data_IF_999198517328
#
_entry.id   IF_999198517328
#
_cell.length_a   1.000
_cell.length_b   1.000
_cell.length_c   1.000
_cell.angle_alpha   90.00
_cell.angle_beta   90.00
_cell.angle_gamma   90.00
#
_symmetry.space_group_name_H-M   'P 1'
#
loop_
_entity.id
_entity.type
_entity.pdbx_description
1 polymer ?
#
# COMPACT_ATOMS: atom_id res chain seq x y z
N UNK A 1 16.26 10.94 31.63
CA UNK A 1 16.75 10.86 29.91
C UNK A 1 18.78 11.04 30.39
N UNK A 2 19.42 10.20 30.39
CA UNK A 2 20.53 10.89 29.58
C UNK A 2 20.67 11.20 28.80
N UNK A 3 21.20 12.52 28.79
CA UNK A 3 21.86 13.73 27.97
C UNK A 3 22.45 13.09 26.68
N UNK A 4 21.97 12.41 25.73
CA UNK A 4 23.10 11.63 24.43
C UNK A 4 23.15 12.39 23.42
N UNK A 5 24.05 12.95 22.67
CA UNK A 5 24.59 13.55 22.01
C UNK A 5 24.83 12.78 20.63
N UNK A 6 24.22 12.92 19.69
CA UNK A 6 24.83 11.90 18.37
C UNK A 6 25.25 12.91 17.04
N UNK A 7 25.10 14.43 17.41
CA UNK A 7 25.41 15.16 16.22
C UNK A 7 26.78 15.50 16.37
N UNK A 8 27.81 15.27 14.72
CA UNK A 8 29.27 14.77 15.27
C UNK A 8 29.71 16.44 15.54
N UNK A 9 30.74 16.68 16.42
CA UNK A 9 31.79 17.84 16.68
C UNK A 9 32.26 19.09 15.45
N UNK A 10 32.01 18.16 14.40
CA UNK A 10 33.10 18.87 13.43
C UNK A 10 31.87 19.71 12.87
N UNK A 11 30.60 19.55 13.16
CA UNK A 11 29.14 20.53 12.68
C UNK A 11 29.01 21.33 13.36
N UNK A 12 28.71 20.61 14.68
CA UNK A 12 27.73 21.60 15.62
C UNK A 12 28.19 22.81 16.47
N UNK A 13 30.09 22.30 16.13
CA UNK A 13 31.42 23.43 16.66
C UNK A 13 31.79 24.97 16.06
N UNK A 14 30.84 24.39 14.78
CA UNK A 14 31.10 25.84 13.85
C UNK A 14 30.27 27.13 14.73
N UNK A 15 28.91 26.36 15.09
CA UNK A 15 27.37 27.19 15.47
C UNK A 15 27.53 27.84 16.88
N UNK A 16 28.24 26.80 17.37
CA UNK A 16 28.04 26.95 19.57
C UNK A 16 29.04 26.48 19.94
N UNK A 17 29.48 26.81 20.99
CA UNK A 17 30.69 26.18 21.89
C UNK A 17 30.05 25.07 22.75
N UNK A 18 28.73 24.97 23.28
CA UNK A 18 28.29 23.94 23.67
C UNK A 18 26.97 23.49 22.63
N UNK A 19 26.76 22.10 22.75
CA UNK A 19 25.89 21.26 22.04
C UNK A 19 24.44 21.70 22.78
N UNK A 20 24.22 22.28 24.00
CA UNK A 20 23.70 22.26 24.83
C UNK A 20 22.82 23.38 24.29
N UNK A 21 23.35 24.78 23.54
CA UNK A 21 23.08 25.96 23.62
C UNK A 21 22.54 26.01 22.34
N UNK A 22 22.38 24.96 21.35
CA UNK A 22 21.67 24.66 20.13
C UNK A 22 19.68 24.83 20.49
N UNK A 23 19.40 24.34 21.68
CA UNK A 23 18.59 24.29 22.39
C UNK A 23 18.01 25.78 22.99
N UNK A 24 19.06 26.93 23.16
CA UNK A 24 18.40 28.38 23.84
C UNK A 24 17.73 29.01 22.61
N UNK A 25 17.01 29.59 22.83
CA UNK A 25 16.05 30.39 21.85
C UNK A 25 16.90 31.69 20.98
N UNK A 26 17.82 32.31 22.08
CA UNK A 26 18.86 32.93 21.69
C UNK A 26 19.41 32.68 20.52
N UNK A 27 19.99 31.35 20.25
CA UNK A 27 20.87 30.84 19.11
C UNK A 27 19.98 29.76 18.03
N UNK A 28 18.62 30.32 17.84
CA UNK A 28 17.93 29.99 16.99
C UNK A 28 18.30 29.89 15.77
N UNK A 29 18.87 31.09 14.97
CA UNK A 29 19.16 31.27 13.53
C UNK A 29 20.54 30.29 13.32
N UNK A 30 21.31 29.96 14.56
CA UNK A 30 22.84 29.12 14.57
C UNK A 30 21.84 27.59 14.29
N UNK A 31 21.25 27.53 15.09
CA UNK A 31 20.32 26.33 14.84
C UNK A 31 20.05 25.75 14.31
N UNK A 32 19.28 26.58 13.21
CA UNK A 32 18.74 26.39 12.16
C UNK A 32 19.65 25.98 11.24
N UNK A 33 20.87 27.09 11.27
CA UNK A 33 21.90 27.04 10.22
C UNK A 33 22.41 25.46 10.16
N UNK A 34 22.92 25.17 11.50
CA UNK A 34 23.51 24.01 12.00
C UNK A 34 22.19 22.45 11.34
N UNK A 35 21.52 22.98 11.78
CA UNK A 35 20.53 21.97 11.17
C UNK A 35 20.52 21.81 9.70
N UNK A 36 20.49 22.67 8.56
CA UNK A 36 20.24 23.00 7.73
C UNK A 36 21.97 22.28 7.09
N UNK A 37 22.91 22.11 7.56
CA UNK A 37 24.04 21.30 7.20
C UNK A 37 24.45 20.17 7.49
N UNK A 38 23.73 19.69 8.63
CA UNK A 38 23.10 18.22 9.14
C UNK A 38 22.24 17.64 7.88
N UNK A 39 21.16 18.59 7.37
CA UNK A 39 20.28 17.64 6.35
C UNK A 39 20.70 18.17 4.98
N UNK A 40 22.00 19.05 4.72
CA UNK A 40 22.78 18.59 3.57
C UNK A 40 23.81 17.41 4.04
N UNK A 41 24.17 16.86 4.86
CA UNK A 41 25.38 16.14 4.82
C UNK A 41 24.27 14.41 4.18
N UNK A 42 22.66 14.46 5.00
CA UNK A 42 22.05 13.69 4.67
C UNK A 42 22.08 13.99 3.69
N UNK A 43 21.06 14.43 2.53
CA UNK A 43 20.61 14.76 0.98
C UNK A 43 21.78 14.52 0.11
N UNK A 44 23.33 14.67 0.51
CA UNK A 44 24.07 14.03 -0.41
C UNK A 44 24.40 13.00 -0.93
N UNK A 45 23.69 11.69 0.23
CA UNK A 45 23.94 10.44 0.27
C UNK A 45 22.65 9.77 -0.46
N UNK A 46 21.58 10.78 -0.92
CA UNK A 46 20.38 10.21 -1.33
C UNK A 46 20.23 9.66 -2.70
N UNK A 47 21.38 9.84 -3.74
CA UNK A 47 21.95 9.38 -4.52
C UNK A 47 22.14 7.28 -3.91
N UNK A 48 23.08 7.16 -3.43
CA UNK A 48 23.55 6.17 -3.09
C UNK A 48 22.30 5.37 -2.82
N UNK A 49 21.64 5.85 -1.39
CA UNK A 49 20.04 4.84 -1.75
C UNK A 49 19.56 4.91 -2.62
N UNK A 50 19.36 5.04 -3.63
CA UNK A 50 18.52 5.21 -4.97
C UNK A 50 19.34 4.15 -5.49
N UNK A 51 19.99 4.53 -5.75
CA UNK A 51 21.35 3.01 -6.45
C UNK A 51 21.07 1.88 -5.85
N UNK A 52 21.35 1.91 -4.93
CA UNK A 52 21.38 0.65 -4.07
C UNK A 52 19.59 -0.08 -4.10
N UNK A 53 18.66 0.83 -3.89
CA UNK A 53 16.92 0.59 -4.29
C UNK A 53 17.36 -0.41 -5.93
N UNK A 54 17.39 0.03 -6.81
CA UNK A 54 17.80 0.07 -7.84
C UNK A 54 18.35 -1.45 -8.36
N UNK A 55 19.27 -1.98 -7.18
CA UNK A 55 20.04 -3.26 -7.05
C UNK A 55 18.92 -4.50 -6.87
N UNK A 56 18.08 -4.12 -6.31
CA UNK A 56 17.34 -5.01 -5.13
C UNK A 56 16.17 -5.63 -6.38
N UNK A 57 16.14 -6.91 -6.69
CA UNK A 57 15.78 -7.62 -7.11
C UNK A 57 14.28 -8.48 -6.63
N UNK A 58 14.55 -8.93 -5.21
CA UNK A 58 13.43 -9.39 -4.71
C UNK A 58 12.48 -8.01 -3.99
N UNK A 59 10.99 -8.26 -4.21
CA UNK A 59 9.79 -7.58 -4.06
C UNK A 59 9.93 -7.52 -2.54
N UNK A 60 10.29 -8.43 -1.74
CA UNK A 60 9.92 -8.22 -0.06
C UNK A 60 11.37 -7.53 0.34
N UNK A 61 12.40 -7.54 -0.23
CA UNK A 61 13.65 -6.68 0.25
C UNK A 61 13.26 -5.81 -0.08
N UNK A 62 12.96 -5.45 -1.46
CA UNK A 62 12.83 -3.82 -1.41
C UNK A 62 11.96 -3.26 -1.18
N UNK A 63 10.75 -4.11 -0.44
CA UNK A 63 9.64 -2.88 0.45
C UNK A 63 10.17 -3.08 1.51
N UNK A 64 11.08 -3.46 2.42
CA UNK A 64 11.51 -3.64 3.57
C UNK A 64 12.64 -2.32 3.67
N UNK A 65 13.17 -1.88 2.49
CA UNK A 65 14.41 -0.92 2.68
C UNK A 65 13.39 -0.02 1.66
N UNK A 66 12.83 0.16 0.90
CA UNK A 66 11.79 1.26 0.35
C UNK A 66 11.41 2.42 1.76
N UNK A 67 10.32 1.63 2.47
CA UNK A 67 9.75 2.04 3.19
C UNK A 67 10.04 2.91 3.99
N UNK A 68 11.22 2.64 4.99
CA UNK A 68 12.37 3.26 5.70
C UNK A 68 13.14 4.71 5.26
N UNK A 69 13.38 4.20 3.72
CA UNK A 69 14.16 5.13 3.23
C UNK A 69 12.84 6.56 2.34
N UNK A 70 11.75 5.99 2.10
CA UNK A 70 10.98 7.27 1.75
C UNK A 70 10.31 8.48 2.74
N UNK A 71 10.36 6.78 4.35
CA UNK A 71 9.97 7.99 5.22
C UNK A 71 11.04 9.15 5.76
N UNK A 72 12.15 8.51 5.49
CA UNK A 72 13.35 9.21 6.12
C UNK A 72 13.26 10.52 5.26
N UNK A 73 13.19 10.60 4.05
CA UNK A 73 13.31 11.91 2.94
C UNK A 73 12.11 12.64 3.15
N UNK A 74 10.85 11.75 3.65
CA UNK A 74 10.18 12.78 4.32
C UNK A 74 10.24 13.29 5.88
N UNK A 75 10.84 12.57 6.28
CA UNK A 75 11.43 13.55 7.73
C UNK A 75 12.25 14.55 7.82
N UNK A 76 13.26 14.25 6.87
CA UNK A 76 14.49 15.57 6.34
C UNK A 76 13.56 16.49 6.14
N UNK A 77 12.28 16.92 5.20
CA UNK A 77 11.59 17.64 4.71
C UNK A 77 10.95 18.25 5.83
N UNK A 78 10.53 17.59 6.84
CA UNK A 78 10.06 18.11 8.06
C UNK A 78 10.62 18.87 9.28
N UNK A 79 12.02 18.06 8.97
CA UNK A 79 13.08 18.82 10.04
C UNK A 79 14.07 20.06 9.59
N UNK A 80 13.55 20.65 8.31
CA UNK A 80 14.41 21.42 7.67
C UNK A 80 13.55 22.61 8.11
N UNK A 81 15.04 23.61 8.09
CA UNK A 81 13.90 24.97 8.51
C UNK A 81 13.27 24.77 9.73
N UNK A 82 13.33 24.14 10.25
CA UNK A 82 11.80 23.88 11.43
C UNK A 82 12.18 24.06 12.83
N UNK A 83 12.58 25.04 13.39
CA UNK A 83 12.75 25.41 14.91
C UNK A 83 11.90 24.35 15.90
N UNK A 84 10.39 23.63 15.29
CA UNK A 84 10.31 23.38 16.37
C UNK A 84 11.20 21.63 16.44
N UNK A 85 11.50 21.49 16.23
CA UNK A 85 12.84 20.43 16.03
C UNK A 85 13.19 20.30 17.66
N UNK A 86 14.17 21.29 17.74
CA UNK A 86 14.63 21.98 18.85
C UNK A 86 13.95 22.01 20.04
N UNK A 87 12.70 22.32 20.04
CA UNK A 87 11.47 22.30 21.70
C UNK A 87 10.94 21.61 21.84
N UNK A 88 10.89 20.11 20.75
CA UNK A 88 9.64 19.02 21.03
C UNK A 88 10.32 18.11 19.66
N UNK A 89 9.93 16.68 20.01
CA UNK A 89 9.60 16.02 19.09
C UNK A 89 9.31 15.90 17.80
N UNK A 90 9.33 15.66 16.98
CA UNK A 90 8.94 16.17 15.87
C UNK A 90 9.03 14.62 14.77
N UNK A 91 7.29 14.33 13.96
CA UNK A 91 7.47 12.91 13.44
C UNK A 91 6.36 13.47 12.52
N UNK A 92 6.37 12.40 11.27
CA UNK A 92 5.55 12.63 10.31
C UNK A 92 4.00 12.23 10.71
N UNK A 93 3.40 12.25 10.31
CA UNK A 93 1.71 12.17 10.52
C UNK A 93 1.58 10.57 10.11
N UNK A 94 0.68 9.87 10.91
CA UNK A 94 0.20 8.37 10.25
C UNK A 94 -0.41 8.33 9.49
N UNK A 95 -1.66 9.83 9.04
CA UNK A 95 -1.76 9.74 7.30
C UNK A 95 -0.64 9.55 6.21
N UNK A 96 0.12 10.50 6.53
CA UNK A 96 1.24 10.83 5.77
C UNK A 96 2.38 9.23 5.71
N UNK A 97 2.69 8.88 6.58
CA UNK A 97 3.07 7.42 6.94
C UNK A 97 2.29 6.07 6.33
N UNK A 98 1.12 6.30 6.42
CA UNK A 98 -0.18 5.32 5.16
C UNK A 98 0.20 5.46 3.99
N UNK A 99 0.11 6.72 3.06
CA UNK A 99 0.60 7.39 1.91
C UNK A 99 2.19 6.35 1.30
N UNK A 100 2.91 6.83 2.12
CA UNK A 100 4.33 6.58 1.93
C UNK A 100 4.23 5.00 1.80
N UNK A 101 3.98 4.37 2.72
CA UNK A 101 3.91 2.94 3.00
C UNK A 101 3.57 2.20 1.46
N UNK A 102 1.94 2.93 0.94
CA UNK A 102 1.45 1.98 -0.03
C UNK A 102 2.03 2.67 -1.48
N UNK A 103 2.91 3.66 -1.73
CA UNK A 103 3.69 4.51 -2.85
C UNK A 103 5.20 3.64 -2.59
N UNK A 104 5.92 3.30 -1.97
CA UNK A 104 6.79 2.34 -1.64
C UNK A 104 7.23 1.38 -1.94
N UNK A 105 5.90 0.76 -1.56
CA UNK A 105 5.70 -0.88 -1.91
C UNK A 105 5.93 -1.66 -3.97
N UNK A 106 5.24 -0.57 -4.52
CA UNK A 106 4.93 -0.93 -5.88
C UNK A 106 5.88 -1.37 -6.72
N UNK A 107 6.77 0.14 -6.90
CA UNK A 107 7.67 0.06 -7.80
C UNK A 107 8.92 0.69 -7.23
N UNK A 108 10.25 0.95 -8.14
CA UNK A 108 11.38 1.73 -7.73
C UNK A 108 10.87 3.37 -8.37
N UNK A 109 9.89 3.44 -9.26
CA UNK A 109 9.41 5.02 -10.11
C UNK A 109 8.81 5.50 -9.07
N UNK A 110 7.78 5.20 -8.66
CA UNK A 110 6.90 5.73 -7.20
C UNK A 110 7.91 6.04 -6.29
N UNK A 111 8.84 5.12 -5.57
CA UNK A 111 9.59 6.12 -4.75
C UNK A 111 10.67 6.56 -4.73
N UNK A 112 10.98 6.98 -6.23
CA UNK A 112 12.26 7.70 -7.06
C UNK A 112 10.99 9.47 -7.32
N UNK A 113 9.69 9.12 -7.26
CA UNK A 113 8.65 10.04 -7.35
C UNK A 113 8.44 10.93 -5.55
N UNK A 114 8.65 9.89 -4.66
CA UNK A 114 8.48 10.39 -4.00
C UNK A 114 9.65 11.22 -2.94
N UNK A 115 11.22 11.00 -3.65
CA UNK A 115 12.30 11.26 -3.13
C UNK A 115 12.18 12.87 -4.07
N UNK A 116 11.99 12.80 -5.55
CA UNK A 116 11.74 13.85 -6.21
C UNK A 116 10.72 14.76 -5.67
N UNK A 117 9.60 14.56 -5.16
CA UNK A 117 8.27 15.35 -4.48
C UNK A 117 8.73 16.04 -3.39
N UNK A 118 10.05 15.32 -2.20
CA UNK A 118 10.35 15.82 -1.00
C UNK A 118 11.38 16.71 -1.39
N UNK A 119 12.67 16.65 -2.64
CA UNK A 119 13.76 16.91 -2.73
C UNK A 119 13.04 18.37 -3.46
N UNK A 120 11.87 18.51 -3.93
CA UNK A 120 11.46 19.84 -4.31
C UNK A 120 10.60 20.37 -3.32
N UNK A 121 9.88 19.76 -2.31
CA UNK A 121 9.65 20.81 -0.53
C UNK A 121 11.17 21.24 -0.01
N UNK A 122 12.03 20.68 0.07
CA UNK A 122 13.12 21.15 0.77
C UNK A 122 13.96 22.19 0.15
N UNK A 123 13.78 22.13 -1.63
CA UNK A 123 14.49 23.24 -2.13
C UNK A 123 13.44 24.52 -2.26
N UNK A 124 11.81 24.48 -2.34
CA UNK A 124 11.22 25.62 -2.23
C UNK A 124 11.16 25.65 -0.88
N UNK A 125 11.18 25.35 0.41
CA UNK A 125 11.89 26.03 1.99
C UNK A 125 13.06 26.26 1.85
N UNK A 126 13.58 26.44 1.25
CA UNK A 126 15.18 26.89 1.44
C UNK A 126 15.28 28.79 1.56
N UNK A 127 15.70 29.17 2.15
CA UNK A 127 15.93 30.48 2.44
C UNK A 127 17.02 30.56 1.87
N UNK A 128 17.43 31.60 1.23
CA UNK A 128 18.31 32.37 0.66
C UNK A 128 19.25 33.15 1.67
N UNK A 129 18.96 33.20 3.05
CA UNK A 129 19.72 34.03 4.11
C UNK A 129 20.48 32.77 4.60
N UNK A 130 20.57 31.70 3.69
CA UNK A 130 21.16 30.51 4.79
C UNK A 130 22.65 30.07 4.06
N UNK A 131 23.55 30.18 5.18
CA UNK A 131 25.08 29.56 4.04
C UNK A 131 24.96 28.46 3.43
N UNK A 132 24.44 27.83 3.46
CA UNK A 132 23.87 26.47 2.72
C UNK A 132 23.48 26.92 1.82
N UNK A 133 22.25 27.60 1.55
CA UNK A 133 21.62 27.53 0.31
C UNK A 133 22.06 27.50 -1.15
N UNK A 134 22.54 27.70 -1.71
CA UNK A 134 23.24 27.00 -2.79
C UNK A 134 23.76 25.44 -2.62
N UNK A 135 24.46 24.85 -1.65
CA UNK A 135 24.88 23.77 -1.34
C UNK A 135 23.72 22.26 -1.63
N UNK A 136 22.70 22.96 -0.72
CA UNK A 136 21.27 22.32 -0.57
C UNK A 136 20.41 22.43 -1.67
N UNK A 137 20.34 23.32 -2.55
CA UNK A 137 20.11 23.30 -4.20
C UNK A 137 20.69 22.58 -4.99
N UNK A 138 21.97 22.76 -4.99
CA UNK A 138 22.69 21.68 -6.06
C UNK A 138 22.12 19.91 -5.46
N UNK A 139 22.17 19.47 -4.31
CA UNK A 139 22.10 18.58 -3.37
C UNK A 139 21.01 17.71 -3.86
N UNK A 140 19.68 18.55 -3.96
CA UNK A 140 18.75 18.37 -4.56
C UNK A 140 18.33 18.05 -6.23
N UNK A 141 18.93 19.35 -6.61
CA UNK A 141 19.11 18.94 -8.20
C UNK A 141 19.69 17.62 -8.38
N UNK A 142 20.79 17.17 -7.96
CA UNK A 142 21.35 15.85 -8.23
C UNK A 142 20.81 14.65 -8.00
N UNK A 143 19.48 14.87 -6.79
CA UNK A 143 18.56 13.90 -7.01
C UNK A 143 17.55 13.42 -7.83
N UNK A 144 17.30 14.91 -8.54
CA UNK A 144 16.32 14.96 -9.94
C UNK A 144 17.28 14.32 -10.84
N UNK A 145 18.70 14.93 -10.87
CA UNK A 145 19.49 14.49 -12.00
C UNK A 145 19.32 13.25 -12.28
N UNK A 146 19.71 12.61 -11.14
CA UNK A 146 19.95 11.28 -11.02
C UNK A 146 18.93 10.24 -10.92
N UNK A 147 17.74 10.83 -10.49
CA UNK A 147 16.20 9.83 -10.77
C UNK A 147 16.30 10.20 -12.81
N UNK A 148 16.55 11.37 -13.42
CA UNK A 148 16.27 11.19 -14.88
C UNK A 148 17.22 10.32 -15.20
N UNK A 149 18.55 9.92 -14.65
CA UNK A 149 19.25 9.01 -15.54
C UNK A 149 18.91 7.40 -15.09
N UNK A 150 17.98 6.86 -14.12
CA UNK A 150 17.34 5.86 -14.04
C UNK A 150 16.38 5.49 -15.02
N UNK A 151 15.35 6.54 -15.01
CA UNK A 151 14.33 6.76 -15.57
C UNK A 151 13.96 7.69 -16.78
N UNK A 152 14.95 8.51 -17.71
CA UNK A 152 14.97 9.35 -18.21
C UNK A 152 13.47 8.95 -18.93
N UNK A 153 13.04 11.10 -18.57
CA UNK A 153 11.45 11.14 -19.09
C UNK A 153 10.80 11.56 -20.42
N UNK A 154 10.41 11.01 -21.19
CA UNK A 154 9.95 10.83 -22.41
C UNK A 154 9.41 12.16 -22.55
N UNK A 155 9.97 13.03 -22.36
CA UNK A 155 8.94 14.61 -22.56
C UNK A 155 8.93 14.96 -23.66
N UNK A 156 7.89 15.22 -24.66
CA UNK A 156 8.02 15.77 -26.46
C UNK A 156 8.59 16.36 -26.70
N UNK A 157 9.83 17.35 -25.67
CA UNK A 157 10.79 18.30 -25.81
C UNK A 157 12.19 17.35 -26.66
N UNK A 158 12.22 16.11 -25.95
CA UNK A 158 13.33 14.90 -26.54
C UNK A 158 12.77 14.41 -27.90
N UNK A 159 11.54 14.85 -28.28
CA UNK A 159 11.61 13.87 -29.72
C UNK A 159 11.96 15.27 -30.33
N UNK A 160 13.22 14.75 -31.59
CA UNK A 160 13.70 15.93 -32.73
C UNK A 160 12.77 15.75 -33.29
N UNK A 161 11.84 16.81 -33.71
CA UNK A 161 11.07 17.19 -34.44
C UNK A 161 12.23 17.61 -35.70
N UNK A 162 12.85 16.16 -36.55
CA UNK A 162 13.23 16.39 -37.57
C UNK A 162 14.68 16.86 -37.63
N UNK A 163 15.67 16.16 -37.05
CA UNK A 163 17.31 16.22 -37.60
C UNK A 163 17.63 14.88 -37.43
N UNK A 164 18.42 14.53 -38.75
CA UNK A 164 18.83 13.23 -38.73
C UNK A 164 20.48 13.86 -38.48
N UNK A 165 21.34 12.90 -38.28
CA UNK A 165 22.68 12.65 -37.83
C UNK A 165 23.69 13.95 -37.79
N UNK A 166 24.71 13.73 -36.19
CA UNK A 166 25.79 13.78 -36.56
C UNK A 166 26.18 13.78 -34.66
N UNK A 167 26.52 13.53 -33.89
CA UNK A 167 27.58 13.48 -33.19
C UNK A 167 28.03 11.95 -31.81
N UNK A 168 28.81 11.49 -32.83
CA UNK A 168 29.43 10.29 -31.92
C UNK A 168 30.32 11.48 -31.13
N UNK A 169 30.81 11.16 -29.88
CA UNK A 169 31.74 11.22 -29.22
C UNK A 169 31.69 11.46 -27.94
N UNK A 170 32.22 10.58 -27.21
CA UNK A 170 33.07 10.86 -25.38
C UNK A 170 32.04 10.89 -24.38
N UNK A 171 31.77 10.18 -23.68
CA UNK A 171 31.99 9.78 -22.09
C UNK A 171 31.68 8.48 -21.92
N UNK A 172 32.07 7.16 -20.68
CA UNK A 172 31.74 5.99 -21.27
C UNK A 172 31.08 4.98 -20.24
N UNK A 173 30.32 4.58 -20.28
CA UNK A 173 29.73 3.42 -19.33
C UNK A 173 28.91 3.26 -17.92
N UNK A 174 27.60 3.72 -18.15
CA UNK A 174 26.87 2.84 -17.15
C UNK A 174 25.65 1.87 -18.19
N UNK A 175 25.71 0.97 -17.67
CA UNK A 175 24.53 -0.50 -18.43
C UNK A 175 23.46 0.84 -18.59
N UNK A 176 23.03 1.13 -20.26
CA UNK A 176 22.08 1.19 -21.43
C UNK A 176 21.72 -0.23 -21.63
N UNK A 177 20.25 -0.72 -20.97
CA UNK A 177 19.44 -1.56 -21.62
C UNK A 177 19.42 -1.47 -22.41
N UNK A 178 19.63 -1.21 -23.46
CA UNK A 178 19.12 -1.16 -25.27
C UNK A 178 18.89 -2.58 -25.86
N UNK A 179 17.66 -2.64 -25.62
CA UNK A 179 16.87 -3.87 -25.36
C UNK A 179 16.89 -3.72 -27.37
N UNK A 180 17.64 -4.95 -28.08
CA UNK A 180 17.54 -5.10 -29.41
C UNK A 180 15.75 -5.17 -29.81
N UNK A 181 15.74 -4.74 -31.24
CA UNK A 181 14.11 -4.39 -31.57
C UNK A 181 13.65 -6.20 -31.88
N UNK A 182 14.54 -7.33 -31.45
CA UNK A 182 13.63 -8.13 -31.68
C UNK A 182 13.55 -8.41 -29.59
N UNK A 183 14.02 -7.79 -28.68
CA UNK A 183 13.28 -8.21 -27.79
C UNK A 183 12.19 -7.77 -27.02
N UNK A 184 11.87 -6.30 -27.85
CA UNK A 184 10.63 -6.05 -27.92
C UNK A 184 9.63 -6.21 -28.36
N UNK A 185 9.95 -7.41 -29.69
CA UNK A 185 8.96 -7.80 -30.36
C UNK A 185 8.49 -9.24 -29.66
N UNK A 186 9.72 -9.85 -28.81
CA UNK A 186 9.57 -11.12 -27.81
C UNK A 186 8.53 -10.95 -26.55
N UNK A 187 8.44 -9.64 -26.22
CA UNK A 187 8.06 -9.23 -24.92
C UNK A 187 6.94 -8.54 -25.54
N UNK A 188 6.32 -8.41 -26.44
CA UNK A 188 5.14 -8.39 -27.29
C UNK A 188 4.54 -9.40 -27.51
N UNK A 189 5.41 -10.83 -28.16
CA UNK A 189 4.64 -11.48 -28.26
C UNK A 189 4.40 -12.09 -26.67
N UNK A 190 5.20 -12.24 -26.06
CA UNK A 190 4.79 -13.02 -24.66
C UNK A 190 3.74 -12.22 -23.84
N UNK A 191 3.91 -10.77 -23.85
CA UNK A 191 2.76 -10.30 -23.33
C UNK A 191 0.74 -10.35 -24.16
N UNK A 192 1.18 -10.91 -25.20
CA UNK A 192 -0.42 -11.06 -25.86
C UNK A 192 -0.37 -12.35 -25.37
N UNK A 193 0.74 -13.55 -25.67
CA UNK A 193 0.48 -14.80 -25.30
C UNK A 193 -0.19 -14.41 -23.84
N UNK A 194 0.50 -13.69 -22.76
CA UNK A 194 0.16 -13.60 -21.59
C UNK A 194 -1.29 -13.32 -21.36
N UNK A 195 -1.89 -12.18 -22.05
CA UNK A 195 -3.28 -11.49 -22.25
C UNK A 195 -4.06 -13.09 -22.54
N UNK A 196 -3.83 -13.77 -24.01
CA UNK A 196 -4.80 -14.65 -24.59
C UNK A 196 -4.79 -15.79 -23.54
N UNK A 197 -3.61 -16.40 -22.68
CA UNK A 197 -3.59 -17.48 -21.58
C UNK A 197 -4.87 -16.76 -20.14
N UNK A 198 -4.79 -15.39 -20.02
CA UNK A 198 -5.56 -14.78 -19.15
C UNK A 198 -6.91 -14.79 -19.42
N UNK A 199 -7.22 -14.47 -20.51
CA UNK A 199 -8.60 -14.87 -21.27
C UNK A 199 -9.43 -15.97 -21.11
N UNK A 200 -8.82 -16.93 -21.67
CA UNK A 200 -8.96 -18.56 -21.71
C UNK A 200 -9.35 -18.70 -20.10
N UNK A 201 -8.38 -18.47 -19.55
CA UNK A 201 -8.57 -18.87 -17.75
C UNK A 201 -9.70 -18.47 -17.71
N UNK A 202 -10.23 -17.00 -17.91
CA UNK A 202 -10.98 -16.59 -17.19
C UNK A 202 -12.62 -17.18 -17.68
N UNK A 203 -12.30 -17.40 -19.05
CA UNK A 203 -13.52 -17.96 -20.14
C UNK A 203 -13.57 -19.55 -19.33
N UNK A 204 -12.69 -20.22 -18.63
CA UNK A 204 -12.62 -21.45 -18.36
C UNK A 204 -13.53 -21.84 -17.29
N UNK A 205 -12.71 -20.76 -16.05
CA UNK A 205 -13.69 -20.96 -14.92
C UNK A 205 -14.86 -20.27 -15.02
N UNK A 206 -15.11 -19.02 -15.83
CA UNK A 206 -17.04 -18.73 -16.55
C UNK A 206 -17.67 -19.89 -16.78
N UNK A 207 -17.85 -20.88 -17.28
CA UNK A 207 -17.71 -21.88 -17.90
C UNK A 207 -18.36 -23.16 -16.81
N UNK A 208 -16.80 -23.46 -16.07
CA UNK A 208 -17.15 -24.30 -14.96
C UNK A 208 -18.25 -24.17 -13.99
N UNK A 209 -17.77 -22.57 -13.41
CA UNK A 209 -19.07 -21.95 -12.82
C UNK A 209 -20.78 -22.02 -13.35
N UNK A 210 -20.46 -21.33 -14.33
CA UNK A 210 -21.51 -21.55 -15.27
C UNK A 210 -22.61 -22.97 -15.26
N UNK A 211 -21.66 -23.89 -15.54
CA UNK A 211 -22.19 -25.75 -15.20
C UNK A 211 -22.16 -25.98 -14.19
N UNK A 212 -21.58 -25.58 -13.31
CA UNK A 212 -22.29 -25.90 -11.77
C UNK A 212 -23.48 -25.28 -11.03
N UNK A 213 -23.51 -24.00 -11.65
CA UNK A 213 -24.88 -23.33 -11.45
C UNK A 213 -26.02 -24.04 -11.88
N UNK A 214 -26.15 -24.15 -13.49
CA UNK A 214 -26.87 -25.55 -13.89
C UNK A 214 -27.15 -26.66 -13.42
N UNK A 215 -26.05 -26.66 -13.11
CA UNK A 215 -26.41 -28.30 -12.89
C UNK A 215 -27.17 -28.41 -10.71
N UNK A 216 -27.13 -27.31 -10.00
CA UNK A 216 -27.30 -26.78 -9.12
C UNK A 216 -29.18 -26.82 -9.35
N UNK A 217 -29.40 -25.79 -10.21
CA UNK A 217 -30.60 -25.54 -10.21
C UNK A 217 -31.32 -26.46 -10.56
N UNK A 218 -30.86 -27.36 -12.09
CA UNK A 218 -31.38 -28.56 -12.35
C UNK A 218 -31.45 -29.58 -11.36
N UNK A 219 -31.02 -29.96 -10.88
CA UNK A 219 -31.24 -30.99 -9.28
C UNK A 219 -32.33 -30.54 -8.16
N UNK A 220 -32.28 -29.21 -8.40
CA UNK A 220 -33.20 -28.36 -7.63
C UNK A 220 -34.26 -28.70 -7.95
N UNK A 221 -34.38 -28.53 -9.49
CA UNK A 221 -36.10 -28.40 -9.99
C UNK A 221 -36.23 -30.12 -9.92
N UNK A 222 -35.56 -31.07 -10.57
CA UNK A 222 -35.60 -32.16 -10.52
C UNK A 222 -36.53 -32.95 -8.58
N UNK A 223 -35.42 -32.05 -8.18
CA UNK A 223 -36.16 -32.37 -6.29
C UNK A 223 -37.12 -31.70 -6.01
N UNK A 224 -38.09 -31.41 -6.94
CA UNK A 224 -39.48 -30.47 -6.84
C UNK A 224 -39.00 -29.05 -5.90
N UNK A 225 -38.29 -28.50 -5.93
CA UNK A 225 -38.13 -27.03 -5.67
C UNK A 225 -39.04 -26.00 -6.65
N UNK A 226 -39.73 -25.56 -5.64
CA UNK A 226 -40.70 -24.51 -6.53
C UNK A 226 -39.93 -23.25 -6.43
N UNK A 227 -39.41 -23.00 -7.59
CA UNK A 227 -38.63 -21.40 -8.01
C UNK A 227 -39.38 -20.31 -8.06
N UNK A 228 -40.72 -20.44 -8.39
CA UNK A 228 -41.84 -19.81 -8.33
C UNK A 228 -41.77 -18.75 -7.02
N UNK A 229 -41.53 -19.42 -5.68
CA UNK A 229 -41.80 -18.90 -4.72
C UNK A 229 -40.28 -18.02 -4.10
N UNK A 230 -39.69 -18.55 -4.87
CA UNK A 230 -37.93 -17.69 -4.94
C UNK A 230 -38.14 -17.25 -5.60
N UNK A 231 -38.44 -16.80 -6.43
CA UNK A 231 -38.31 -15.42 -7.43
C UNK A 231 -39.44 -14.51 -7.06
N UNK A 232 -40.82 -14.95 -6.75
CA UNK A 232 -41.69 -13.92 -5.48
C UNK A 232 -40.74 -13.40 -4.21
N UNK A 233 -40.03 -13.75 -3.40
CA UNK A 233 -39.42 -13.87 -2.70
C UNK A 233 -38.26 -12.41 -2.70
N UNK A 234 -37.56 -12.94 -4.12
CA UNK A 234 -36.34 -12.10 -4.55
C UNK A 234 -37.00 -10.79 -5.02
N UNK A 235 -38.47 -10.74 -5.90
CA UNK A 235 -39.44 -9.71 -6.49
C UNK A 235 -39.70 -8.52 -4.55
N UNK A 236 -39.91 -9.36 -4.11
CA UNK A 236 -40.37 -8.39 -2.49
C UNK A 236 -39.01 -8.50 -1.70
N UNK A 237 -37.94 -8.54 -1.89
CA UNK A 237 -36.67 -8.08 -1.83
C UNK A 237 -36.30 -8.50 -0.46
N UNK A 238 -36.63 -9.68 -0.23
CA UNK A 238 -36.42 -10.75 1.22
C UNK A 238 -34.91 -11.12 1.12
N UNK A 239 -33.91 -10.22 1.15
CA UNK A 239 -32.51 -10.61 0.73
C UNK A 239 -31.80 -10.77 2.28
N UNK A 240 -32.22 -10.94 3.16
CA UNK A 240 -31.80 -11.64 4.89
C UNK A 240 -32.59 -12.55 5.19
N UNK A 241 -31.83 -13.85 6.11
CA UNK A 241 -32.60 -14.27 7.00
C UNK A 241 -33.29 -13.91 7.88
N UNK A 242 -34.39 -14.82 8.09
CA UNK A 242 -35.41 -14.58 9.37
C UNK A 242 -34.55 -13.84 10.91
N UNK A 243 -35.30 -12.58 11.04
CA UNK A 243 -34.53 -12.34 12.08
C UNK A 243 -34.48 -12.85 13.77
N UNK A 244 -33.58 -12.63 14.40
CA UNK A 244 -33.72 -13.16 15.99
C UNK A 244 -35.08 -13.24 16.78
N UNK A 245 -35.82 -12.56 16.43
CA UNK A 245 -37.80 -12.48 17.44
C UNK A 245 -37.96 -13.66 16.59
N UNK A 246 -38.13 -13.47 15.38
CA UNK A 246 -38.92 -14.30 14.32
C UNK A 246 -38.66 -15.72 14.25
N UNK A 247 -37.09 -15.75 14.43
CA UNK A 247 -36.34 -17.44 15.00
C UNK A 247 -37.08 -18.16 16.17
N UNK A 248 -37.06 -17.22 17.39
CA UNK A 248 -37.73 -17.14 18.81
C UNK A 248 -39.46 -17.64 18.67
N UNK A 249 -40.06 -16.72 18.04
CA UNK A 249 -41.24 -17.18 17.86
C UNK A 249 -41.82 -18.54 17.26
N UNK A 250 -40.91 -18.66 15.95
CA UNK A 250 -41.47 -20.38 15.31
C UNK A 250 -40.57 -21.49 16.37
N UNK A 251 -39.51 -20.99 16.82
CA UNK A 251 -39.38 -21.82 18.06
C UNK A 251 -40.32 -22.29 19.17
N UNK A 252 -40.92 -20.96 19.81
CA UNK A 252 -41.61 -21.07 20.82
C UNK A 252 -43.20 -22.16 19.84
N UNK A 253 -43.26 -21.60 19.03
CA UNK A 253 -44.71 -22.55 18.12
C UNK A 253 -44.17 -23.86 18.02
N UNK A 254 -43.28 -24.12 17.45
CA UNK A 254 -42.57 -25.54 17.23
C UNK A 254 -42.35 -26.03 18.39
N UNK A 255 -41.79 -25.89 19.75
CA UNK A 255 -42.09 -26.22 21.20
C UNK A 255 -43.77 -26.21 21.79
N UNK A 256 -44.24 -25.40 21.17
CA UNK A 256 -45.39 -25.84 22.37
C UNK A 256 -46.49 -26.94 20.91
N UNK A 257 -46.31 -26.76 19.78
CA UNK A 257 -46.94 -27.71 19.03
C UNK A 257 -46.36 -29.20 19.24
N UNK A 258 -45.12 -29.24 19.91
CA UNK A 258 -44.43 -30.88 19.70
C UNK A 258 -44.89 -31.41 21.41
N UNK A 259 -44.62 -30.14 22.99
CA UNK A 259 -45.61 -30.58 23.71
C UNK A 259 -46.67 -31.08 24.17
N UNK A 260 -47.53 -30.43 22.94
CA UNK A 260 -49.24 -30.96 22.66
C UNK A 260 -49.09 -32.48 21.48
N UNK A 261 -48.16 -32.51 21.39
CA UNK A 261 -47.97 -33.88 20.79
C UNK A 261 -47.82 -35.16 21.70
N UNK A 262 -46.45 -34.40 22.26
CA UNK A 262 -46.01 -35.54 23.33
C UNK A 262 -46.97 -35.58 24.80
N UNK A 263 -47.93 -34.76 24.67
CA UNK A 263 -48.83 -35.15 25.70
C UNK A 263 -49.95 -36.05 25.37
N UNK A 264 -50.32 -36.24 24.10
CA UNK A 264 -51.31 -36.86 23.54
C UNK A 264 -50.86 -38.50 23.46
N UNK A 265 -49.40 -38.66 22.65
CA UNK A 265 -49.06 -40.20 22.90
C UNK A 265 -48.40 -41.06 24.26
N UNK A 266 -48.90 -40.06 25.27
CA UNK A 266 -48.51 -40.70 26.41
C UNK A 266 -49.26 -40.66 27.63
N UNK A 267 -50.53 -39.96 27.15
CA UNK A 267 -52.04 -40.70 27.79
C UNK A 267 -52.87 -41.73 27.08
N UNK A 268 -52.39 -41.87 25.30
CA UNK A 268 -52.96 -43.10 24.91
C UNK A 268 -51.68 -44.21 24.91
N UNK A 269 -50.50 -44.06 25.37
CA UNK A 269 -49.67 -45.00 26.01
C UNK A 269 -49.84 -45.54 27.28
N UNK A 270 -50.43 -45.13 28.36
CA UNK A 270 -50.74 -44.98 29.54
C UNK A 270 -52.25 -45.80 29.54
N UNK A 271 -53.11 -45.57 28.98
CA UNK A 271 -54.12 -46.23 28.57
C UNK A 271 -53.89 -47.68 28.24
N UNK A 272 -53.06 -47.89 27.28
CA UNK A 272 -53.33 -48.92 26.28
C UNK A 272 -52.42 -49.79 26.93
N UNK A 273 -51.42 -49.21 28.00
CA UNK A 273 -51.05 -50.39 29.12
C UNK A 273 -52.09 -50.53 30.26
N UNK A 274 -52.57 -49.45 30.47
CA UNK A 274 -53.40 -50.26 31.96
C UNK A 274 -54.65 -51.20 31.37
N UNK A 275 -55.16 -51.02 29.91
CA UNK A 275 -55.91 -52.14 29.04
C UNK A 275 -55.17 -53.37 29.33
N UNK A 276 -54.21 -53.94 29.15
CA UNK A 276 -52.93 -54.73 28.70
C UNK A 276 -53.13 -55.43 30.12
N UNK A 277 -52.91 -54.74 30.99
CA UNK A 277 -52.73 -54.92 32.25
C UNK A 277 -53.98 -56.16 33.15
N UNK A 278 -54.76 -55.50 32.80
CA UNK A 278 -56.39 -55.48 32.97
C UNK A 278 -56.86 -56.92 32.21
N UNK A 279 -56.28 -57.19 31.15
CA UNK A 279 -56.46 -58.20 30.43
C UNK A 279 -55.52 -59.98 30.53
N UNK A 280 -54.86 -59.43 31.61
CA UNK A 280 -53.80 -60.35 31.97
C UNK A 280 -53.90 -61.22 33.80
N UNK A 281 -54.93 -60.73 34.02
CA UNK A 281 -55.39 -61.05 35.56
C UNK A 281 -57.04 -61.43 35.33
#
# INVERSE_FOLDING_TARGET
DEKRYFWPREVWSKYVDNIGDLFLPENKEKALQCQSEMILLALTRADECLFYMAGVKEQSVFNFVAIPQTMAIATLELCFQNYAMFQRNIKITKGQACELMMQSTQNLQLVCDQFRKYARKIHRKNNPRDPHFLDISIACGNIERFIETIFPTQTARTLPQGEAQAADAATPAVAQEYKSPEEIEREKKASQEARRDVFFVMFAVFITLSLVSVCMIGAAWFFGARFDLAFQALREGNFAPASPKERAAMVKDAIMSTSSQAASSASEALSSAAEAVHSEL
#
